data_IF_556046004778
#
_entry.id   IF_556046004778
#
_cell.length_a   1.000
_cell.length_b   1.000
_cell.length_c   1.000
_cell.angle_alpha   90.00
_cell.angle_beta   90.00
_cell.angle_gamma   90.00
#
_symmetry.space_group_name_H-M   'P 1'
#
loop_
_entity.id
_entity.type
_entity.pdbx_description
1 polymer ?
#
# COMPACT_ATOMS: atom_id res chain seq x y z
N UNK A 1 -9.67 2.28 -25.29
CA UNK A 1 -10.47 0.66 -25.88
C UNK A 1 -10.51 -0.49 -24.81
N UNK A 2 -11.59 -1.23 -24.22
CA UNK A 2 -11.16 -2.36 -23.41
C UNK A 2 -10.61 -3.42 -24.57
N UNK A 3 -9.80 -4.30 -24.30
CA UNK A 3 -10.11 -5.75 -24.82
C UNK A 3 -11.30 -6.40 -24.70
N UNK A 4 -11.83 -6.27 -23.73
CA UNK A 4 -13.16 -6.88 -23.29
C UNK A 4 -14.23 -6.05 -22.10
N UNK A 5 -15.78 -5.69 -22.87
CA UNK A 5 -16.45 -5.69 -23.97
C UNK A 5 -16.12 -5.47 -25.05
N UNK A 6 -15.43 -6.23 -26.33
CA UNK A 6 -15.46 -4.96 -27.47
C UNK A 6 -16.16 -3.67 -27.49
N UNK A 7 -15.42 -3.26 -27.91
CA UNK A 7 -16.54 -1.43 -28.42
C UNK A 7 -16.55 -0.89 -27.25
N UNK A 8 -16.20 -1.49 -26.46
CA UNK A 8 -16.38 -0.49 -25.30
C UNK A 8 -15.41 0.31 -24.63
N UNK A 9 -15.13 1.56 -24.52
CA UNK A 9 -14.06 1.90 -24.15
C UNK A 9 -14.20 2.83 -23.08
N UNK A 10 -12.94 2.76 -22.04
CA UNK A 10 -13.28 2.95 -20.28
C UNK A 10 -12.48 4.61 -20.44
N UNK A 11 -13.37 5.88 -20.31
CA UNK A 11 -12.86 7.27 -20.21
C UNK A 11 -12.67 7.35 -18.86
N UNK A 12 -11.50 8.08 -18.16
CA UNK A 12 -11.05 9.03 -17.24
C UNK A 12 -11.17 10.21 -17.39
N UNK A 13 -12.52 10.92 -16.53
CA UNK A 13 -12.83 11.82 -16.54
C UNK A 13 -11.54 12.45 -14.90
N UNK A 14 -10.86 13.76 -15.09
CA UNK A 14 -10.15 14.42 -14.18
C UNK A 14 -10.97 15.75 -13.90
N UNK A 15 -12.01 15.64 -12.95
CA UNK A 15 -12.68 16.77 -12.45
C UNK A 15 -11.80 17.42 -11.07
N UNK A 16 -11.74 19.21 -11.39
CA UNK A 16 -10.67 19.76 -10.50
C UNK A 16 -11.65 20.80 -10.15
N UNK A 17 -11.85 20.90 -8.88
CA UNK A 17 -12.46 22.10 -8.47
C UNK A 17 -11.74 23.13 -6.93
N UNK A 18 -10.90 24.12 -7.37
CA UNK A 18 -9.82 24.24 -6.36
C UNK A 18 -8.80 23.89 -6.41
N UNK A 19 -8.44 23.33 -5.37
CA UNK A 19 -6.80 22.21 -4.81
C UNK A 19 -7.64 21.08 -5.14
N UNK A 20 -8.67 20.57 -5.40
CA UNK A 20 -9.05 18.92 -5.08
C UNK A 20 -9.43 18.46 -6.51
N UNK A 21 -8.89 17.52 -6.39
CA UNK A 21 -8.97 17.02 -8.26
C UNK A 21 -9.62 15.44 -7.98
N UNK A 22 -10.52 15.02 -8.60
CA UNK A 22 -11.40 13.28 -8.42
C UNK A 22 -10.80 13.00 -9.78
N UNK A 23 -11.06 12.04 -9.48
CA UNK A 23 -11.03 11.23 -11.19
C UNK A 23 -12.10 10.08 -11.22
N UNK A 24 -12.75 10.21 -12.57
CA UNK A 24 -14.51 9.36 -12.54
C UNK A 24 -13.92 8.37 -13.83
N UNK A 25 -14.41 6.83 -13.84
CA UNK A 25 -14.77 6.53 -14.75
C UNK A 25 -15.81 6.50 -15.21
N UNK A 26 -15.88 7.01 -16.72
CA UNK A 26 -16.76 6.32 -17.77
C UNK A 26 -16.61 5.43 -18.78
N UNK A 27 -17.83 4.85 -18.97
CA UNK A 27 -17.46 3.41 -20.23
C UNK A 27 -18.49 4.61 -21.79
N UNK A 28 -18.11 4.17 -22.49
CA UNK A 28 -18.71 4.42 -23.72
C UNK A 28 -18.98 3.48 -24.85
N UNK A 29 -19.82 3.47 -25.18
CA UNK A 29 -19.99 2.48 -26.85
C UNK A 29 -21.02 3.04 -27.68
N UNK A 30 -20.08 3.93 -28.95
CA UNK A 30 -21.07 4.85 -29.76
C UNK A 30 -21.69 5.80 -29.19
N UNK A 31 -22.87 6.02 -28.88
CA UNK A 31 -23.97 7.22 -28.59
C UNK A 31 -24.01 7.01 -26.87
N UNK A 32 -23.75 5.41 -26.23
CA UNK A 32 -24.36 5.27 -25.22
C UNK A 32 -22.85 5.70 -24.04
N UNK A 33 -23.61 6.24 -22.93
CA UNK A 33 -22.26 6.65 -21.53
C UNK A 33 -22.91 5.42 -20.54
N UNK A 34 -22.16 4.80 -20.08
CA UNK A 34 -22.61 3.64 -18.45
C UNK A 34 -21.32 4.37 -17.24
N UNK A 35 -22.30 4.02 -16.25
CA UNK A 35 -21.11 4.20 -15.19
C UNK A 35 -21.03 3.23 -14.52
N UNK A 36 -20.78 2.30 -15.01
CA UNK A 36 -20.43 0.78 -15.22
C UNK A 36 -20.64 -0.03 -15.47
N UNK A 37 -19.84 -1.26 -15.74
CA UNK A 37 -20.27 -2.37 -16.78
C UNK A 37 -19.73 -3.75 -15.50
N UNK A 38 -20.39 -4.66 -15.59
CA UNK A 38 -20.39 -5.90 -14.35
C UNK A 38 -20.20 -7.20 -15.79
N UNK A 39 -19.57 -7.66 -15.78
CA UNK A 39 -19.40 -9.20 -15.99
C UNK A 39 -19.82 -9.71 -14.89
N UNK A 40 -21.19 -10.72 -14.88
CA UNK A 40 -21.30 -11.85 -13.52
C UNK A 40 -21.09 -13.30 -14.07
N UNK A 41 -20.31 -13.45 -15.46
CA UNK A 41 -19.56 -14.65 -15.62
C UNK A 41 -18.60 -14.87 -14.78
N UNK A 42 -17.70 -13.79 -15.60
CA UNK A 42 -16.59 -13.39 -14.95
C UNK A 42 -15.82 -12.96 -13.80
N UNK A 43 -17.10 -12.47 -13.19
CA UNK A 43 -17.36 -12.13 -11.71
C UNK A 43 -16.30 -10.67 -11.48
N UNK A 44 -16.80 -9.68 -12.53
CA UNK A 44 -15.90 -8.91 -13.18
C UNK A 44 -16.50 -7.45 -12.95
N UNK A 45 -15.87 -6.07 -11.95
CA UNK A 45 -16.66 -5.18 -11.95
C UNK A 45 -15.66 -4.00 -12.65
N UNK A 46 -15.68 -3.94 -13.79
CA UNK A 46 -14.43 -3.09 -14.83
C UNK A 46 -14.04 -2.24 -14.10
N UNK A 47 -14.95 -1.22 -14.10
CA UNK A 47 -14.63 0.40 -13.20
C UNK A 47 -13.15 -0.50 -11.56
N UNK A 48 -14.35 -1.65 -10.87
CA UNK A 48 -12.79 -1.72 -10.11
C UNK A 48 -11.56 -2.24 -10.48
N UNK A 49 -11.62 -3.14 -11.71
CA UNK A 49 -10.49 -3.68 -12.51
C UNK A 49 -9.51 -2.29 -12.84
N UNK A 50 -10.05 -1.33 -13.55
CA UNK A 50 -9.57 -0.46 -13.80
C UNK A 50 -8.77 0.12 -12.72
N UNK A 51 -9.47 1.05 -11.67
CA UNK A 51 -8.86 1.39 -10.71
C UNK A 51 -7.86 0.56 -10.09
N UNK A 52 -7.85 -0.34 -10.08
CA UNK A 52 -6.44 -1.15 -9.39
C UNK A 52 -5.54 -1.38 -10.60
N UNK A 53 -6.10 -1.49 -11.43
CA UNK A 53 -4.84 -1.28 -12.49
C UNK A 53 -4.46 -0.34 -12.81
N UNK A 54 -4.65 1.03 -12.42
CA UNK A 54 -3.97 2.54 -12.46
C UNK A 54 -3.40 2.39 -10.90
N UNK A 55 -3.85 1.64 -9.79
CA UNK A 55 -2.92 2.10 -9.00
C UNK A 55 -1.69 1.17 -8.27
N UNK A 56 -1.84 0.14 -9.04
CA UNK A 56 -0.53 -0.94 -9.50
C UNK A 56 0.15 -0.24 -10.60
N UNK A 57 -0.20 0.48 -11.58
CA UNK A 57 0.93 0.90 -12.27
C UNK A 57 1.54 2.30 -11.90
N UNK A 58 1.15 3.05 -10.88
CA UNK A 58 1.54 4.27 -10.33
C UNK A 58 2.38 3.78 -9.24
N UNK A 59 1.91 2.53 -8.42
CA UNK A 59 2.79 1.91 -7.42
C UNK A 59 3.92 1.85 -7.65
N UNK A 60 4.15 1.06 -8.75
CA UNK A 60 5.00 0.05 -9.16
C UNK A 60 6.10 0.69 -9.63
N UNK A 61 5.75 2.49 -10.28
CA UNK A 61 6.69 3.46 -10.79
C UNK A 61 7.18 4.04 -9.13
N UNK A 62 5.84 4.08 -8.55
CA UNK A 62 6.81 4.70 -7.11
C UNK A 62 8.06 3.28 -6.37
N UNK A 63 7.65 2.18 -6.25
CA UNK A 63 8.02 1.00 -5.35
C UNK A 63 9.74 0.99 -6.41
N UNK A 64 9.60 1.11 -7.20
CA UNK A 64 11.03 0.99 -8.11
C UNK A 64 11.82 2.17 -8.21
N UNK A 65 11.14 3.05 -7.55
CA UNK A 65 12.44 4.22 -7.49
C UNK A 65 12.82 4.40 -6.27
N UNK A 66 11.95 3.63 -5.12
CA UNK A 66 11.90 3.33 -3.60
C UNK A 66 13.50 3.26 -3.02
N UNK A 67 13.86 3.65 -2.48
CA UNK A 67 14.87 3.70 -1.37
C UNK A 67 15.13 1.97 -0.58
N UNK A 68 16.45 1.60 -0.81
CA UNK A 68 15.82 0.16 -0.39
C UNK A 68 16.01 0.22 1.47
N UNK A 69 16.39 1.02 1.82
CA UNK A 69 16.28 1.75 3.07
C UNK A 69 15.05 2.05 3.74
N UNK A 70 14.05 2.05 2.81
CA UNK A 70 12.50 2.50 3.04
C UNK A 70 11.75 1.06 2.79
N UNK A 71 12.22 -0.16 2.70
CA UNK A 71 11.97 -1.07 2.38
C UNK A 71 12.28 -2.40 3.57
N UNK A 72 11.72 -2.73 4.41
CA UNK A 72 11.85 -3.77 5.30
C UNK A 72 11.57 -5.18 4.75
N UNK A 73 12.82 -6.21 4.22
CA UNK A 73 12.81 -6.98 3.58
C UNK A 73 12.15 -8.39 4.94
N UNK A 74 11.39 -9.42 4.73
CA UNK A 74 10.84 -10.23 5.53
C UNK A 74 11.04 -11.60 4.64
N UNK A 75 11.49 -12.67 5.03
CA UNK A 75 11.90 -13.81 3.91
C UNK A 75 12.85 -13.84 2.95
N UNK A 76 13.29 -14.82 1.72
CA UNK A 76 14.41 -14.44 1.04
C UNK A 76 14.12 -15.76 0.29
N UNK A 77 12.99 -16.40 -0.03
CA UNK A 77 13.05 -17.61 -0.26
C UNK A 77 12.95 -17.21 -1.76
N UNK A 78 13.69 -17.57 -2.82
CA UNK A 78 13.44 -17.70 -3.94
C UNK A 78 12.21 -18.07 -5.15
N UNK A 79 11.99 -19.44 -4.36
CA UNK A 79 10.86 -20.16 -4.61
C UNK A 79 9.31 -19.28 -4.56
N UNK A 80 9.27 -18.92 -3.12
CA UNK A 80 7.90 -18.00 -3.21
C UNK A 80 7.92 -16.44 -3.93
N UNK A 81 6.60 -16.34 -3.93
CA UNK A 81 6.40 -14.71 -4.87
C UNK A 81 6.23 -14.03 -3.52
N UNK A 82 6.73 -12.56 -3.71
CA UNK A 82 7.02 -11.71 -2.93
C UNK A 82 5.69 -10.51 -2.45
N UNK A 83 5.29 -10.30 -1.55
CA UNK A 83 4.41 -9.21 -1.73
C UNK A 83 4.83 -7.99 -1.01
N UNK A 84 4.01 -6.58 -1.43
CA UNK A 84 4.56 -5.66 -0.96
C UNK A 84 3.24 -5.11 -0.05
N UNK A 85 3.21 -4.90 1.07
CA UNK A 85 2.27 -4.66 2.25
C UNK A 85 2.63 -3.11 2.94
N UNK A 86 1.80 -2.39 2.41
CA UNK A 86 1.47 -0.46 3.34
C UNK A 86 0.79 -0.98 4.40
N UNK A 87 1.54 -0.85 5.39
CA UNK A 87 0.79 -0.75 7.03
C UNK A 87 1.43 0.11 7.99
N UNK A 88 0.52 0.41 8.82
CA UNK A 88 0.36 1.14 10.47
C UNK A 88 0.66 0.96 11.36
N UNK A 89 0.93 0.71 12.09
CA UNK A 89 1.34 0.43 13.52
C UNK A 89 -0.18 0.83 14.38
N UNK A 90 -0.79 1.49 14.52
CA UNK A 90 -2.21 1.94 15.22
C UNK A 90 -3.36 1.65 14.12
N UNK A 91 -3.16 1.26 13.00
CA UNK A 91 -4.21 0.52 12.22
C UNK A 91 -5.07 -0.93 12.77
N UNK A 92 -6.22 -1.08 13.31
CA UNK A 92 -6.70 -2.46 13.96
C UNK A 92 -6.53 -3.86 12.72
N UNK A 93 -6.72 -3.05 11.83
CA UNK A 93 -6.31 -4.29 10.75
C UNK A 93 -5.56 -4.52 10.23
N UNK A 94 -4.46 -3.69 10.00
CA UNK A 94 -3.02 -3.47 9.62
C UNK A 94 -2.47 -4.75 11.36
N UNK A 95 -2.49 -4.45 12.35
CA UNK A 95 -2.08 -5.22 13.31
C UNK A 95 -2.49 -6.64 13.42
N UNK A 96 -3.66 -6.80 13.18
CA UNK A 96 -4.41 -8.50 12.51
C UNK A 96 -3.32 -9.41 11.66
N UNK A 97 -3.28 -8.25 9.99
CA UNK A 97 -2.27 -8.94 9.57
C UNK A 97 -0.77 -8.96 10.01
N UNK A 98 -0.54 -7.93 10.91
CA UNK A 98 1.20 -8.22 11.54
C UNK A 98 1.01 -9.31 12.40
N UNK A 99 -0.19 -9.90 12.96
CA UNK A 99 -0.09 -10.77 14.32
C UNK A 99 -0.11 -12.19 13.40
N UNK A 100 -0.14 -11.94 11.90
CA UNK A 100 -0.27 -13.51 11.20
C UNK A 100 1.29 -13.38 10.28
N UNK A 101 1.89 -12.71 10.58
CA UNK A 101 2.87 -12.34 9.57
C UNK A 101 4.06 -13.30 9.55
N UNK A 102 4.20 -14.49 10.15
CA UNK A 102 4.72 -15.71 10.55
C UNK A 102 4.08 -16.81 9.86
N UNK A 103 2.60 -16.51 10.00
CA UNK A 103 1.57 -17.70 8.65
C UNK A 103 2.00 -17.07 7.07
N UNK A 104 2.03 -15.83 7.06
CA UNK A 104 1.97 -15.45 5.86
C UNK A 104 3.48 -15.58 4.95
N UNK A 105 4.84 -15.70 6.02
CA UNK A 105 6.56 -16.16 5.46
C UNK A 105 6.28 -17.35 5.06
N UNK A 106 5.25 -18.55 5.52
CA UNK A 106 5.40 -20.05 5.37
C UNK A 106 4.59 -19.94 2.98
N UNK A 107 4.32 -19.02 2.62
CA UNK A 107 4.10 -18.97 1.47
C UNK A 107 4.66 -18.04 1.20
N UNK A 108 5.30 -16.69 1.53
CA UNK A 108 5.51 -15.69 0.59
C UNK A 108 6.77 -15.11 1.14
N UNK A 109 7.41 -14.25 0.47
CA UNK A 109 8.33 -13.47 0.72
C UNK A 109 7.75 -11.75 1.07
N UNK A 110 7.81 -10.91 2.30
CA UNK A 110 7.39 -9.84 2.40
C UNK A 110 7.96 -8.52 2.09
N UNK A 111 7.69 -7.79 1.56
CA UNK A 111 8.40 -6.28 1.73
C UNK A 111 7.53 -5.12 2.11
N UNK A 112 8.03 -4.27 3.03
CA UNK A 112 7.28 -3.89 4.02
C UNK A 112 7.27 -2.19 4.07
N UNK A 113 6.45 -1.75 3.66
CA UNK A 113 6.49 0.28 3.80
C UNK A 113 6.04 -0.02 5.00
N UNK A 114 6.00 1.28 6.19
CA UNK A 114 5.18 1.75 6.77
C UNK A 114 4.89 3.14 6.35
N UNK A 115 3.55 3.03 6.07
CA UNK A 115 2.40 4.29 5.97
C UNK A 115 1.04 4.85 6.78
N UNK A 116 1.43 5.10 7.62
CA UNK A 116 0.65 5.50 8.83
C UNK A 116 -0.41 6.27 7.85
N UNK A 117 -1.83 6.53 8.63
CA UNK A 117 -2.98 7.43 8.37
C UNK A 117 -3.88 7.79 9.74
N UNK A 118 -2.88 7.62 10.62
CA UNK A 118 -3.29 7.53 12.38
C UNK A 118 -2.42 8.77 12.48
N UNK A 119 -2.26 9.94 12.02
CA UNK A 119 -1.41 11.26 12.22
C UNK A 119 -0.03 11.06 13.03
N UNK A 120 0.42 11.60 13.54
CA UNK A 120 2.10 12.11 14.03
C UNK A 120 2.38 11.26 14.74
N UNK A 121 1.31 10.28 15.89
CA UNK A 121 1.87 9.11 16.62
C UNK A 121 2.00 7.71 15.30
N UNK A 122 1.04 7.57 14.55
CA UNK A 122 1.53 6.35 13.74
C UNK A 122 2.63 7.28 12.71
N UNK A 123 3.12 8.14 12.17
CA UNK A 123 3.97 8.36 11.99
C UNK A 123 5.22 8.22 12.48
N UNK A 124 5.19 8.68 13.79
CA UNK A 124 6.27 8.11 14.59
C UNK A 124 6.76 7.02 14.81
N UNK A 125 5.31 6.23 15.24
CA UNK A 125 6.04 4.50 15.26
C UNK A 125 6.38 4.07 13.54
N UNK A 126 6.71 4.77 13.11
CA UNK A 126 6.82 4.41 11.15
C UNK A 126 8.38 4.79 11.52
N UNK A 127 8.81 5.87 11.88
CA UNK A 127 10.09 6.19 11.99
C UNK A 127 10.92 5.22 13.13
N UNK A 128 10.30 5.01 14.22
CA UNK A 128 10.92 3.95 15.24
C UNK A 128 11.14 2.63 14.63
N UNK A 129 10.09 1.96 14.20
CA UNK A 129 10.58 0.85 13.62
C UNK A 129 11.50 0.72 12.28
N UNK A 130 11.67 1.60 11.53
CA UNK A 130 12.71 2.27 10.49
C UNK A 130 13.88 2.35 11.25
N UNK A 131 13.97 2.66 12.19
CA UNK A 131 15.24 3.22 13.13
C UNK A 131 15.89 1.68 14.10
N UNK A 132 14.59 1.25 14.60
CA UNK A 132 15.17 0.08 15.42
C UNK A 132 15.64 -1.30 14.52
N UNK A 133 14.86 -1.70 13.28
CA UNK A 133 15.14 -2.14 12.19
C UNK A 133 16.52 -2.56 12.03
N UNK A 134 17.06 -1.14 11.45
CA UNK A 134 18.50 -1.10 11.39
C UNK A 134 19.58 -2.00 11.76
N UNK A 135 19.46 -2.33 12.87
CA UNK A 135 20.20 -2.92 14.14
C UNK A 135 19.47 -4.58 13.96
N UNK A 136 18.60 -5.25 13.55
CA UNK A 136 17.90 -6.32 13.20
C UNK A 136 18.63 -7.30 12.20
N UNK A 137 19.29 -8.31 12.39
CA UNK A 137 19.86 -8.66 11.38
C UNK A 137 19.26 -10.46 11.24
N UNK A 138 18.02 -10.11 11.59
CA UNK A 138 17.62 -11.92 10.90
C UNK A 138 15.55 -11.06 11.17
N UNK A 139 14.90 -12.01 10.68
CA UNK A 139 13.82 -11.74 10.24
C UNK A 139 12.78 -11.65 11.72
N UNK A 140 13.59 -12.58 12.50
CA UNK A 140 12.73 -13.04 14.03
C UNK A 140 13.17 -11.33 14.96
N UNK A 141 13.97 -11.12 14.39
CA UNK A 141 14.58 -9.56 15.03
C UNK A 141 13.57 -8.39 14.28
N UNK A 142 13.32 -8.63 13.40
CA UNK A 142 12.82 -7.59 12.51
C UNK A 142 11.04 -7.92 13.15
N UNK A 143 10.59 -8.82 13.19
CA UNK A 143 9.15 -9.09 13.49
C UNK A 143 9.20 -9.00 15.09
N UNK A 144 10.26 -9.08 15.87
CA UNK A 144 10.04 -8.65 17.40
C UNK A 144 9.95 -7.33 17.77
N UNK A 145 10.29 -6.18 16.68
CA UNK A 145 10.64 -4.77 16.57
C UNK A 145 8.65 -4.55 16.33
N UNK A 146 8.41 -5.58 15.01
CA UNK A 146 7.10 -4.85 14.53
C UNK A 146 6.36 -5.34 15.70
N UNK A 147 6.26 -6.41 16.72
CA UNK A 147 5.13 -6.79 17.70
C UNK A 147 5.19 -6.11 18.54
N UNK A 148 6.29 -5.56 18.90
CA UNK A 148 6.47 -3.69 19.94
C UNK A 148 5.93 -2.95 20.10
N UNK A 149 5.81 -2.57 18.75
CA UNK A 149 5.55 -1.26 18.05
C UNK A 149 3.78 -1.40 17.80
N UNK A 150 3.68 -2.26 17.16
CA UNK A 150 2.12 -3.08 17.01
C UNK A 150 1.62 -2.89 18.33
N UNK A 151 2.26 -2.95 19.24
CA UNK A 151 1.17 -3.72 20.70
C UNK A 151 0.13 -2.32 20.69
N UNK A 152 -0.80 -2.81 21.29
CA UNK A 152 -1.84 -1.95 21.94
C UNK A 152 -1.72 -1.07 23.03
N UNK A 153 -0.29 -1.79 23.97
CA UNK A 153 -0.50 -0.53 25.14
C UNK A 153 0.97 0.06 24.92
N UNK A 154 1.69 0.09 23.27
CA UNK A 154 2.94 0.57 23.54
C UNK A 154 2.31 1.98 23.07
N UNK A 155 2.77 3.40 23.88
CA UNK A 155 2.60 4.51 24.34
C UNK A 155 3.62 5.20 23.36
N UNK A 156 4.40 4.50 22.37
CA UNK A 156 5.81 5.59 21.80
C UNK A 156 4.62 6.18 20.97
N UNK A 157 4.89 7.73 20.72
CA UNK A 157 4.63 8.79 19.86
C UNK A 157 5.38 9.62 19.19
N UNK A 158 4.78 10.83 18.80
CA UNK A 158 5.54 12.01 18.18
C UNK A 158 6.97 12.48 18.90
N UNK A 159 6.14 12.68 20.61
CA UNK A 159 7.12 12.92 21.06
C UNK A 159 8.90 12.15 21.27
N UNK A 160 8.75 10.94 20.71
CA UNK A 160 10.06 10.08 20.60
C UNK A 160 10.74 10.02 19.27
N UNK A 161 10.56 11.04 18.79
CA UNK A 161 11.23 11.10 17.32
C UNK A 161 11.42 12.58 17.27
N UNK A 162 12.47 13.02 16.38
CA UNK A 162 13.00 14.22 16.20
C UNK A 162 11.75 14.92 15.13
N UNK A 163 11.70 16.16 14.78
CA UNK A 163 10.77 16.40 13.43
C UNK A 163 11.73 15.98 12.13
N UNK A 164 12.43 15.64 11.96
CA UNK A 164 13.25 15.71 10.48
C UNK A 164 12.86 13.86 10.61
N UNK A 165 12.63 12.94 11.07
CA UNK A 165 12.29 11.95 11.64
C UNK A 165 10.88 11.39 11.23
N UNK A 166 10.27 12.88 12.07
CA UNK A 166 8.61 12.67 11.80
C UNK A 166 8.41 13.13 10.57
N UNK A 167 8.87 14.26 9.99
CA UNK A 167 8.74 14.35 8.66
C UNK A 167 8.99 13.70 7.14
N UNK A 168 10.30 12.60 7.70
CA UNK A 168 10.28 11.77 6.91
C UNK A 168 9.53 10.56 6.65
N UNK A 169 8.99 10.59 7.77
CA UNK A 169 7.55 8.96 7.83
C UNK A 169 6.54 9.63 6.64
N UNK A 170 6.21 11.02 6.95
CA UNK A 170 4.95 11.66 6.57
C UNK A 170 5.24 11.67 5.20
N UNK A 171 6.73 12.32 4.37
CA UNK A 171 6.60 12.40 2.76
C UNK A 171 6.67 10.99 2.34
N UNK A 172 7.11 9.61 3.42
CA UNK A 172 7.23 8.27 2.72
C UNK A 172 5.73 8.30 2.73
N UNK A 173 4.81 7.95 3.30
CA UNK A 173 3.15 7.97 3.53
C UNK A 173 2.93 8.80 2.31
N UNK A 174 2.97 9.97 2.06
CA UNK A 174 2.38 10.42 1.01
C UNK A 174 2.89 10.48 -0.07
N UNK A 175 4.13 9.71 -0.56
CA UNK A 175 4.32 9.56 -1.67
C UNK A 175 4.05 8.16 -2.20
N UNK A 176 3.30 7.31 -1.31
CA UNK A 176 2.56 6.16 -1.52
C UNK A 176 1.00 6.49 -1.60
N UNK A 177 0.32 7.00 -0.77
CA UNK A 177 -1.26 7.57 -1.10
C UNK A 177 -1.26 8.46 -2.19
N UNK A 178 -0.36 9.40 -2.66
CA UNK A 178 0.05 9.99 -3.71
C UNK A 178 -0.45 8.75 -5.16
N UNK A 179 0.09 8.13 -4.89
CA UNK A 179 0.23 6.93 -5.89
C UNK A 179 -1.15 5.85 -6.14
N UNK A 180 -2.07 6.44 -5.26
CA UNK A 180 -3.78 6.03 -5.57
C UNK A 180 -4.20 5.10 -3.81
N UNK A 181 -3.18 4.71 -3.16
CA UNK A 181 -3.51 3.66 -2.42
C UNK A 181 -4.31 4.83 -1.21
N UNK A 182 -5.60 4.46 -0.69
CA UNK A 182 -6.07 4.77 0.08
C UNK A 182 -6.67 4.51 1.53
N UNK A 183 -6.15 3.64 1.70
CA UNK A 183 -6.40 2.70 3.04
C UNK A 183 -4.94 1.62 3.05
N UNK A 184 -4.97 0.96 4.45
CA UNK A 184 -4.44 0.36 4.88
C UNK A 184 -5.05 -1.08 5.94
N UNK A 185 -4.09 -1.88 5.70
CA UNK A 185 -3.04 -2.51 5.29
C UNK A 185 -3.71 -2.68 3.74
N UNK A 186 -2.31 -2.33 2.66
CA UNK A 186 -2.80 -2.56 1.31
C UNK A 186 -1.87 -3.43 1.08
N UNK A 187 -1.87 -5.10 0.40
CA UNK A 187 -1.42 -6.38 0.04
C UNK A 187 -1.36 -6.00 -1.27
N UNK A 188 -0.48 -6.47 -1.54
CA UNK A 188 -0.16 -6.79 -3.43
C UNK A 188 0.96 -7.47 -3.82
N UNK A 189 0.53 -8.33 -4.55
CA UNK A 189 1.88 -9.17 -5.46
C UNK A 189 3.42 -8.55 -5.99
N UNK A 190 4.50 -8.76 -6.29
CA UNK A 190 5.36 -7.70 -6.89
C UNK A 190 4.98 -7.98 -8.26
N UNK A 191 4.39 -9.07 -8.94
CA UNK A 191 4.64 -9.48 -9.94
C UNK A 191 3.32 -8.76 -10.63
N UNK A 192 2.63 -8.40 -9.94
CA UNK A 192 1.40 -7.23 -10.33
C UNK A 192 1.48 -5.94 -10.40
N UNK A 193 2.79 -5.46 -10.46
CA UNK A 193 3.08 -4.06 -10.12
C UNK A 193 3.72 -4.00 -11.64
N UNK A 194 3.10 -3.92 -12.57
CA UNK A 194 3.46 -4.16 -13.62
C UNK A 194 4.15 -2.35 -13.96
#
# INVERSE_FOLDING_TARGET
PLSEPKGVEAVVLKISQGNMSQEEIIFTKGDLIFTDIIDPKKRVVYKEQIKQDRIAGQLSKVFKAESKDNIIKLGNDPKKPTILMLTDALCPFCRKEMARIEETLKNNNVDIIMTSVHGDDGHAKSALIYKEIKGAKTDEQKIAVFKKYYAEDNKAGAKDVSAAELNAAKALAAKYFGAGVNSVPYIIELDKLK
#
